data_IF_854749522340
#
_entry.id   IF_854749522340
#
_cell.length_a   1.000
_cell.length_b   1.000
_cell.length_c   1.000
_cell.angle_alpha   90.00
_cell.angle_beta   90.00
_cell.angle_gamma   90.00
#
_symmetry.space_group_name_H-M   'P 1'
#
loop_
_entity.id
_entity.type
_entity.pdbx_description
1 polymer ?
#
# COMPACT_ATOMS: atom_id res chain seq x y z
N UNK A 1 -16.55 6.73 7.82
CA UNK A 1 -15.27 6.58 7.99
C UNK A 1 -14.70 8.02 7.95
N UNK A 2 -14.81 9.11 7.26
CA UNK A 2 -14.48 10.59 8.84
C UNK A 2 -15.79 11.52 8.59
N UNK A 3 -15.92 12.21 9.60
CA UNK A 3 -16.86 13.20 9.54
C UNK A 3 -17.33 13.91 8.20
N UNK A 4 -18.54 14.16 8.01
CA UNK A 4 -18.69 14.58 6.87
C UNK A 4 -20.16 14.74 6.45
N UNK A 5 -20.58 15.43 5.36
CA UNK A 5 -22.21 15.59 5.06
C UNK A 5 -21.80 14.45 3.92
N UNK A 6 -23.41 13.59 3.27
CA UNK A 6 -23.95 13.32 2.57
C UNK A 6 -24.36 14.59 1.53
N UNK A 7 -23.67 14.36 0.34
CA UNK A 7 -23.98 14.99 -1.13
C UNK A 7 -24.37 14.33 -1.48
N UNK A 8 -24.64 12.74 -2.00
CA UNK A 8 -25.39 12.17 -3.01
C UNK A 8 -25.57 10.23 -2.35
N UNK A 9 -27.22 10.23 -2.02
CA UNK A 9 -27.52 8.96 -1.63
C UNK A 9 -28.59 8.83 -2.41
N UNK A 10 -28.33 8.21 -4.09
CA UNK A 10 -29.24 7.63 -4.93
C UNK A 10 -28.99 6.38 -5.33
N UNK A 11 -29.30 5.78 -6.72
CA UNK A 11 -28.92 4.68 -7.59
C UNK A 11 -28.25 5.72 -8.61
N UNK A 12 -27.21 5.61 -9.56
CA UNK A 12 -26.43 6.36 -10.37
C UNK A 12 -25.56 5.19 -11.06
N UNK A 13 -26.24 4.93 -12.06
CA UNK A 13 -25.77 4.09 -13.15
C UNK A 13 -24.94 3.18 -12.88
N UNK A 14 -23.65 2.37 -13.00
CA UNK A 14 -22.86 1.44 -13.14
C UNK A 14 -22.49 1.72 -11.33
N UNK A 15 -22.33 2.64 -11.02
CA UNK A 15 -22.28 2.46 -9.18
C UNK A 15 -23.05 1.52 -8.45
N UNK A 16 -24.65 1.40 -9.28
CA UNK A 16 -25.61 0.79 -8.54
C UNK A 16 -26.52 2.12 -7.76
N UNK A 17 -26.61 0.97 -6.66
CA UNK A 17 -26.73 2.29 -5.38
C UNK A 17 -25.75 3.19 -4.58
N UNK A 18 -25.45 4.48 -4.64
CA UNK A 18 -23.82 4.74 -4.20
C UNK A 18 -25.09 5.92 -3.26
N UNK A 19 -23.91 5.92 -2.33
CA UNK A 19 -23.43 7.36 -1.22
C UNK A 19 -21.95 8.20 -1.57
N UNK A 20 -22.42 9.41 -1.34
CA UNK A 20 -21.10 9.83 -1.64
C UNK A 20 -20.92 11.11 -0.25
N UNK A 21 -19.75 10.75 0.28
CA UNK A 21 -19.90 11.84 2.02
C UNK A 21 -19.03 12.48 1.49
N UNK A 22 -18.83 14.38 1.58
CA UNK A 22 -18.48 15.17 1.24
C UNK A 22 -17.77 15.50 2.56
N UNK A 23 -16.50 15.57 2.63
CA UNK A 23 -15.40 15.99 3.68
C UNK A 23 -15.10 17.49 3.64
N UNK A 24 -15.02 17.87 5.62
CA UNK A 24 -14.10 19.63 5.12
C UNK A 24 -13.33 19.79 4.47
N UNK A 25 -12.40 18.76 4.24
CA UNK A 25 -10.87 19.02 3.50
C UNK A 25 -11.19 18.47 2.07
N UNK A 26 -12.53 18.75 1.32
CA UNK A 26 -12.17 18.20 0.01
C UNK A 26 -12.14 16.97 -0.53
N UNK A 27 -11.94 16.19 0.36
CA UNK A 27 -12.14 14.78 0.58
C UNK A 27 -13.44 14.34 0.53
N UNK A 28 -14.09 13.41 -0.29
CA UNK A 28 -15.42 12.50 -0.91
C UNK A 28 -15.07 11.25 -0.81
N UNK A 29 -15.59 10.45 -0.30
CA UNK A 29 -15.63 9.16 -0.29
C UNK A 29 -16.87 8.33 -0.62
N UNK A 30 -16.83 7.55 -1.70
CA UNK A 30 -17.95 7.09 -2.88
C UNK A 30 -18.39 5.47 -2.27
N UNK A 31 -19.35 5.20 -1.58
CA UNK A 31 -20.06 3.75 -1.42
C UNK A 31 -20.54 3.38 -2.43
N UNK A 32 -20.04 2.56 -2.89
CA UNK A 32 -21.23 2.21 -4.36
C UNK A 32 -21.61 0.49 -3.95
N UNK A 33 -22.42 -0.54 -4.98
CA UNK A 33 -23.10 -1.41 -5.13
C UNK A 33 -24.02 -1.97 -4.02
N UNK A 34 -24.03 -0.43 -2.96
CA UNK A 34 -25.12 -0.79 -1.88
C UNK A 34 -26.33 -1.73 -2.19
N UNK A 35 -27.01 -2.31 -1.20
CA UNK A 35 -28.36 -3.12 -1.52
C UNK A 35 -29.23 -2.02 -1.01
N UNK A 36 -29.05 -1.47 0.07
CA UNK A 36 -29.83 -0.62 0.81
C UNK A 36 -28.87 1.00 0.81
N UNK A 37 -29.50 2.27 0.80
CA UNK A 37 -29.16 3.27 1.45
C UNK A 37 -29.81 3.64 2.59
N UNK A 38 -29.51 4.16 3.92
CA UNK A 38 -30.23 4.34 5.18
C UNK A 38 -30.00 5.98 5.77
N UNK A 39 -29.38 7.05 4.37
CA UNK A 39 -29.32 8.39 4.45
C UNK A 39 -29.88 8.90 3.62
N UNK A 40 -30.17 10.15 3.95
CA UNK A 40 -30.54 11.62 3.19
C UNK A 40 -29.23 12.50 2.34
N UNK A 41 -29.34 12.68 1.24
CA UNK A 41 -28.53 13.73 0.87
C UNK A 41 -28.73 15.79 1.72
N UNK A 42 -28.02 16.06 2.55
CA UNK A 42 -27.63 16.84 3.21
C UNK A 42 -27.31 16.71 4.60
N UNK A 43 -27.81 14.80 5.41
CA UNK A 43 -27.47 14.62 6.87
C UNK A 43 -25.34 14.80 6.74
N UNK A 44 -25.68 15.37 8.22
CA UNK A 44 -24.48 15.32 8.91
C UNK A 44 -23.94 13.93 9.48
N UNK A 45 -23.09 13.10 8.81
CA UNK A 45 -22.32 11.97 9.35
C UNK A 45 -20.85 11.72 10.31
N UNK A 46 -21.57 11.20 11.34
CA UNK A 46 -20.05 10.75 12.45
C UNK A 46 -19.24 9.57 11.41
N UNK A 47 -17.73 10.03 12.01
CA UNK A 47 -17.07 8.86 11.34
C UNK A 47 -17.83 7.52 12.64
N UNK A 48 -17.91 6.74 11.56
CA UNK A 48 -18.12 5.13 11.84
C UNK A 48 -19.91 4.80 11.61
N UNK A 49 -20.50 5.94 11.75
CA UNK A 49 -21.67 5.66 11.09
C UNK A 49 -22.29 5.11 10.49
N UNK A 50 -23.27 4.24 10.33
CA UNK A 50 -23.77 3.22 9.25
C UNK A 50 -24.44 4.29 7.88
N UNK A 51 -23.82 4.58 6.94
CA UNK A 51 -24.51 4.65 5.36
C UNK A 51 -25.32 3.79 4.77
N UNK A 52 -25.56 2.45 4.70
CA UNK A 52 -26.48 1.69 3.99
C UNK A 52 -25.93 0.39 4.48
N UNK A 53 -26.07 -0.47 3.63
CA UNK A 53 -26.00 -2.40 3.73
C UNK A 53 -25.05 -2.44 2.36
N UNK A 54 -23.99 -3.39 2.08
CA UNK A 54 -23.43 -3.67 1.40
C UNK A 54 -24.37 -4.44 0.40
N UNK A 55 -23.91 -4.74 -1.05
CA UNK A 55 -24.99 -5.39 -2.04
C UNK A 55 -24.49 -5.34 -3.27
N UNK A 56 -24.47 -5.99 -4.24
CA UNK A 56 -24.21 -5.91 -5.79
C UNK A 56 -25.13 -5.27 -6.62
N UNK A 57 -25.71 -4.12 -6.08
CA UNK A 57 -26.68 -3.48 -7.25
C UNK A 57 -25.65 -2.95 -8.37
N UNK A 58 -26.24 -2.36 -9.16
CA UNK A 58 -25.26 -1.75 -10.79
C UNK A 58 -24.37 -2.87 -11.16
N UNK A 59 -23.27 -2.31 -11.81
CA UNK A 59 -22.19 -3.78 -12.48
C UNK A 59 -21.22 -3.65 -11.18
N UNK A 60 -22.16 -4.90 -11.00
CA UNK A 60 -21.05 -5.94 -10.11
C UNK A 60 -20.85 -7.30 -10.51
N UNK A 61 -19.75 -8.10 -10.52
CA UNK A 61 -19.63 -9.72 -10.34
C UNK A 61 -20.36 -10.46 -8.82
N UNK A 62 -20.37 -9.57 -7.75
CA UNK A 62 -20.98 -10.17 -6.59
C UNK A 62 -20.83 -9.20 -5.70
N UNK A 63 -21.84 -9.91 -4.30
CA UNK A 63 -21.75 -8.99 -3.36
C UNK A 63 -20.34 -8.28 -2.76
N UNK A 64 -20.78 -6.77 -2.61
CA UNK A 64 -19.28 -6.36 -2.22
C UNK A 64 -19.35 -5.01 -2.19
N UNK A 65 -18.33 -3.72 -1.39
CA UNK A 65 -18.02 -2.64 -1.12
C UNK A 65 -17.26 -2.40 -2.09
N UNK A 66 -17.72 -1.27 -3.04
CA UNK A 66 -16.93 -0.50 -4.36
C UNK A 66 -16.39 0.87 -3.67
N UNK A 67 -15.20 1.33 -2.95
CA UNK A 67 -14.99 1.81 -2.03
C UNK A 67 -13.75 2.67 -2.98
N UNK A 68 -14.46 4.45 -2.98
CA UNK A 68 -13.26 5.68 -3.95
C UNK A 68 -13.18 6.64 -2.79
N UNK A 69 -11.65 6.83 -2.83
CA UNK A 69 -11.49 8.28 -2.25
C UNK A 69 -11.04 9.32 -3.50
N UNK A 70 -11.63 10.47 -3.15
CA UNK A 70 -11.76 11.33 -4.58
C UNK A 70 -11.46 12.97 -3.89
N UNK A 71 -10.14 13.37 -4.13
CA UNK A 71 -9.87 15.06 -3.90
C UNK A 71 -9.77 15.71 -4.61
N UNK A 72 -11.06 16.70 -4.85
CA UNK A 72 -11.55 17.59 -6.32
C UNK A 72 -11.82 17.08 -7.61
N UNK A 73 -12.78 15.75 -7.23
CA UNK A 73 -13.17 14.93 -8.08
C UNK A 73 -12.01 13.92 -8.76
N UNK A 74 -10.75 14.53 -8.76
CA UNK A 74 -9.72 13.13 -8.84
C UNK A 74 -10.05 11.83 -8.23
N UNK A 75 -9.94 10.68 -8.66
CA UNK A 75 -9.80 9.53 -7.54
C UNK A 75 -8.31 9.27 -7.10
N UNK A 76 -8.02 8.85 -6.00
CA UNK A 76 -6.94 8.53 -5.33
C UNK A 76 -6.83 7.01 -4.95
N UNK A 77 -5.75 6.37 -4.47
CA UNK A 77 -5.61 5.09 -4.05
C UNK A 77 -5.94 4.95 -2.71
N UNK A 78 -7.29 4.64 -2.63
CA UNK A 78 -7.85 3.86 -0.71
C UNK A 78 -6.68 3.67 -0.28
N UNK A 79 -5.64 2.76 -0.55
CA UNK A 79 -4.35 2.07 0.13
C UNK A 79 -3.62 3.27 0.49
N UNK A 80 -3.78 4.35 -0.35
CA UNK A 80 -3.12 5.45 0.30
C UNK A 80 -2.97 6.64 1.91
N UNK A 81 -4.31 5.93 1.99
CA UNK A 81 -4.54 6.49 3.04
C UNK A 81 -4.86 5.83 4.29
N UNK A 82 -5.76 4.22 3.99
CA UNK A 82 -6.22 3.53 4.93
C UNK A 82 -5.45 2.06 5.22
N UNK A 83 -5.14 1.83 5.88
CA UNK A 83 -4.57 -0.02 5.91
C UNK A 83 -5.73 -0.71 6.65
N UNK A 84 -5.80 -1.53 5.57
CA UNK A 84 -6.83 -2.72 5.32
C UNK A 84 -6.61 -3.26 5.80
N UNK A 85 -5.53 -3.76 6.68
CA UNK A 85 -5.24 -5.10 7.45
C UNK A 85 -5.32 -4.80 8.94
N UNK A 86 -6.10 -3.68 9.04
CA UNK A 86 -6.05 -3.11 11.04
C UNK A 86 -7.06 -1.86 10.64
N UNK A 87 -7.50 -1.85 10.02
CA UNK A 87 -8.32 -0.68 9.61
C UNK A 87 -8.05 0.85 10.29
N UNK A 88 -6.58 1.23 10.05
CA UNK A 88 -6.49 2.98 10.39
C UNK A 88 -5.89 3.42 9.68
N UNK A 89 -6.68 4.88 9.63
CA UNK A 89 -5.42 5.95 8.96
C UNK A 89 -3.62 5.05 8.67
N UNK A 90 -3.40 5.84 7.43
CA UNK A 90 -1.62 5.59 7.55
C UNK A 90 -0.96 6.30 8.25
N UNK A 91 -1.48 7.75 8.24
CA UNK A 91 -1.08 9.46 8.80
C UNK A 91 -2.57 10.18 8.88
N UNK A 92 -2.11 11.32 9.67
CA UNK A 92 -3.11 12.22 9.70
C UNK A 92 -3.16 13.02 8.09
N UNK A 93 -1.53 13.20 7.98
CA UNK A 93 -1.85 14.02 6.76
C UNK A 93 -1.36 13.17 5.79
N UNK A 94 -1.54 13.75 4.59
CA UNK A 94 -1.83 13.14 2.99
C UNK A 94 -1.13 14.06 1.93
N UNK A 95 0.23 13.85 1.99
CA UNK A 95 0.62 14.84 1.33
C UNK A 95 0.05 14.49 -1.05
N UNK A 96 -0.41 15.45 -1.48
CA UNK A 96 -0.72 14.68 -2.69
C UNK A 96 0.46 15.19 -3.72
N UNK A 97 0.78 14.26 -4.47
CA UNK A 97 1.35 14.73 -5.54
C UNK A 97 0.91 13.77 -7.17
N UNK A 98 1.68 13.88 -8.40
CA UNK A 98 0.84 13.47 -9.30
C UNK A 98 1.19 12.17 -9.13
N UNK A 99 1.76 11.14 -8.38
CA UNK A 99 1.74 10.13 -8.64
C UNK A 99 0.43 9.28 -7.64
N UNK A 100 0.06 10.41 -6.99
CA UNK A 100 -1.43 9.67 -6.07
C UNK A 100 -2.45 9.59 -7.05
N UNK A 101 -2.73 10.19 -8.28
CA UNK A 101 -3.78 9.81 -9.27
C UNK A 101 -3.51 9.57 -10.28
N UNK A 102 -2.19 8.30 -10.00
CA UNK A 102 -1.81 7.76 -11.30
C UNK A 102 -3.33 6.40 -11.53
N UNK A 103 -3.45 5.88 -12.43
CA UNK A 103 -4.35 4.95 -12.62
C UNK A 103 -3.02 3.49 -12.22
N UNK A 104 -2.85 2.71 -11.39
CA UNK A 104 -1.94 1.89 -10.61
C UNK A 104 -2.99 0.77 -10.94
N UNK A 105 -2.30 -0.26 -11.76
CA UNK A 105 -2.81 -1.39 -12.33
C UNK A 105 -2.26 -2.57 -11.02
N UNK A 106 -3.16 -3.46 -10.71
CA UNK A 106 -2.74 -4.33 -9.72
C UNK A 106 -1.42 -5.14 -9.53
N UNK A 107 -0.87 -5.14 -10.89
CA UNK A 107 0.75 -5.74 -11.26
C UNK A 107 1.27 -5.14 -10.88
N UNK A 108 1.02 -3.55 -11.19
CA UNK A 108 2.74 -2.87 -11.12
C UNK A 108 2.35 -2.34 -9.21
N UNK A 109 1.52 -2.35 -8.44
CA UNK A 109 1.67 -2.38 -6.94
C UNK A 109 2.37 -3.54 -6.65
N UNK A 110 1.94 -4.81 -6.65
CA UNK A 110 2.66 -6.17 -6.15
C UNK A 110 4.16 -6.32 -6.55
N UNK A 111 4.65 -5.18 -7.52
CA UNK A 111 6.06 -5.40 -7.82
C UNK A 111 6.80 -4.05 -6.69
N UNK A 112 5.92 -3.22 -6.36
CA UNK A 112 6.20 -1.63 -5.91
C UNK A 112 6.07 -2.66 -3.60
N UNK A 113 4.86 -3.41 -3.32
CA UNK A 113 4.85 -3.75 -2.32
C UNK A 113 6.19 -4.54 -2.16
N UNK A 114 6.15 -5.45 -2.69
CA UNK A 114 7.30 -6.12 -2.66
C UNK A 114 9.05 -5.73 -2.50
N UNK A 115 9.01 -4.18 -3.32
CA UNK A 115 10.14 -3.28 -3.37
C UNK A 115 10.60 -2.74 -2.32
N UNK A 116 9.19 -2.22 -1.69
CA UNK A 116 9.16 -1.29 -0.11
C UNK A 116 9.21 -2.15 0.87
N UNK A 117 8.88 -3.43 0.72
CA UNK A 117 9.34 -4.34 2.30
C UNK A 117 10.22 -4.83 2.03
N UNK A 118 11.04 -5.01 1.21
CA UNK A 118 12.79 -4.60 1.36
C UNK A 118 13.41 -3.46 1.88
N UNK A 119 13.34 -3.68 3.26
CA UNK A 119 13.95 -2.77 4.10
C UNK A 119 15.26 -2.61 3.35
N UNK A 120 15.86 -1.44 3.34
CA UNK A 120 17.34 -1.36 2.90
C UNK A 120 17.99 -1.48 3.82
N UNK A 121 18.01 -2.71 3.93
CA UNK A 121 19.08 -2.77 5.43
C UNK A 121 20.66 -2.51 5.18
N UNK A 122 21.11 -1.36 5.34
CA UNK A 122 22.84 -0.82 4.76
C UNK A 122 23.45 -2.05 4.65
N UNK A 123 24.20 -2.23 3.64
CA UNK A 123 24.71 -3.17 3.51
C UNK A 123 25.74 -3.41 4.70
N UNK A 124 26.17 -4.92 5.03
CA UNK A 124 27.07 -4.50 6.50
C UNK A 124 28.52 -4.83 5.35
N UNK A 125 29.56 -4.50 5.78
CA UNK A 125 30.90 -5.01 4.69
C UNK A 125 31.98 -5.60 6.00
N UNK A 126 32.98 -5.98 5.37
CA UNK A 126 34.20 -6.43 6.02
C UNK A 126 35.12 -6.65 5.42
N UNK A 127 36.41 -6.24 5.67
CA UNK A 127 37.81 -6.41 4.77
C UNK A 127 38.49 -7.19 4.99
N UNK A 128 38.75 -8.50 4.21
CA UNK A 128 39.49 -9.59 3.98
C UNK A 128 41.01 -8.93 4.50
N UNK A 129 41.27 -10.20 5.50
CA UNK A 129 42.41 -9.99 6.10
C UNK A 129 43.16 -11.20 5.90
N UNK A 130 45.11 -10.52 5.57
CA UNK A 130 46.05 -11.70 4.90
C UNK A 130 45.79 -13.24 5.56
N UNK A 131 45.57 -13.89 4.57
CA UNK A 131 44.89 -15.33 5.60
C UNK A 131 43.72 -15.48 5.69
N UNK A 132 42.66 -15.00 5.08
CA UNK A 132 41.50 -15.12 5.83
C UNK A 132 40.52 -15.93 4.53
N UNK A 133 39.87 -16.99 4.20
CA UNK A 133 39.23 -17.33 3.73
C UNK A 133 37.47 -17.13 3.29
N UNK A 134 37.14 -17.41 2.03
CA UNK A 134 35.40 -17.30 2.09
C UNK A 134 34.45 -18.10 3.38
N UNK A 135 35.22 -19.16 4.00
CA UNK A 135 34.30 -20.17 4.70
C UNK A 135 34.61 -19.16 6.64
N UNK A 136 35.89 -18.58 6.76
CA UNK A 136 35.89 -18.32 7.72
C UNK A 136 35.39 -17.04 7.79
N UNK A 137 34.92 -16.11 6.67
CA UNK A 137 34.49 -14.40 6.83
C UNK A 137 33.15 -14.98 6.73
N UNK A 138 32.62 -15.98 6.25
CA UNK A 138 30.71 -16.72 6.53
C UNK A 138 30.79 -16.92 7.49
N UNK A 139 31.74 -17.84 8.29
CA UNK A 139 31.18 -18.61 10.09
C UNK A 139 31.10 -17.21 10.64
N UNK A 140 32.30 -16.29 10.74
CA UNK A 140 32.24 -15.08 11.39
C UNK A 140 31.22 -14.40 11.66
N UNK A 141 30.48 -14.21 10.24
CA UNK A 141 29.12 -13.23 9.88
C UNK A 141 27.82 -13.92 9.79
N UNK A 142 27.78 -14.99 10.71
CA UNK A 142 26.50 -16.31 10.75
C UNK A 142 25.90 -16.28 9.06
N UNK A 143 26.82 -16.56 7.87
CA UNK A 143 25.93 -16.51 6.94
C UNK A 143 26.41 -18.07 6.10
N UNK A 144 26.73 -18.45 4.76
CA UNK A 144 26.95 -19.19 4.35
C UNK A 144 27.99 -19.26 3.06
N UNK A 145 28.85 -19.56 2.58
CA UNK A 145 30.08 -19.59 1.42
C UNK A 145 29.31 -18.94 0.27
N UNK A 146 28.37 -19.62 0.10
CA UNK A 146 27.44 -20.00 -1.32
C UNK A 146 26.63 -18.81 -0.95
N UNK A 147 25.83 -18.15 -0.07
CA UNK A 147 25.80 -16.79 0.13
C UNK A 147 26.71 -15.70 -0.13
N UNK A 148 27.42 -15.63 0.65
CA UNK A 148 28.49 -14.30 0.37
C UNK A 148 28.97 -14.48 -0.62
N UNK A 149 29.42 -15.52 -1.51
CA UNK A 149 29.63 -15.31 -3.06
C UNK A 149 29.04 -14.99 -3.76
N UNK A 150 27.60 -15.30 -3.97
CA UNK A 150 26.51 -14.54 -4.30
C UNK A 150 26.25 -13.22 -4.29
N UNK A 151 26.43 -12.74 -3.11
CA UNK A 151 26.16 -11.35 -2.65
C UNK A 151 27.54 -10.86 -3.20
N UNK A 152 28.12 -11.35 -3.53
CA UNK A 152 29.78 -10.66 -3.97
C UNK A 152 30.38 -10.74 -5.38
N UNK A 153 29.15 -11.66 -5.82
CA UNK A 153 29.61 -11.91 -7.29
C UNK A 153 30.92 -12.73 -7.53
N UNK A 154 31.16 -13.70 -6.28
CA UNK A 154 32.57 -14.33 -6.71
C UNK A 154 32.55 -15.43 -6.87
N UNK A 155 33.24 -15.84 -8.03
CA UNK A 155 33.22 -17.11 -8.94
C UNK A 155 34.50 -18.42 -8.00
N UNK A 156 33.41 -19.06 -8.11
CA UNK A 156 34.62 -19.86 -7.00
C UNK A 156 35.37 -19.55 -5.79
N UNK A 157 36.18 -19.88 -5.22
CA UNK A 157 36.90 -19.62 -3.30
C UNK A 157 38.07 -18.84 -3.24
N UNK A 158 38.21 -17.91 -4.46
CA UNK A 158 39.03 -16.57 -4.41
C UNK A 158 38.43 -15.66 -4.03
N UNK A 159 39.29 -15.14 -3.18
CA UNK A 159 39.50 -13.42 -2.56
C UNK A 159 40.65 -13.10 -2.28
N UNK A 160 40.67 -11.89 -2.37
CA UNK A 160 42.08 -11.21 -1.86
C UNK A 160 42.09 -10.48 -0.64
N UNK A 161 43.79 -10.63 -0.35
CA UNK A 161 43.93 -9.39 1.07
C UNK A 161 43.36 -8.15 0.34
N UNK A 162 42.35 -7.47 1.75
CA UNK A 162 42.15 -6.14 1.76
C UNK A 162 40.65 -5.67 0.60
N UNK A 163 40.13 -6.99 0.17
CA UNK A 163 39.11 -7.03 -0.70
C UNK A 163 37.74 -6.67 0.35
N UNK A 164 37.33 -5.72 0.24
CA UNK A 164 35.73 -5.50 0.60
C UNK A 164 34.69 -6.16 0.39
N UNK A 165 34.01 -7.31 1.37
CA UNK A 165 33.08 -8.16 1.22
C UNK A 165 32.04 -7.43 1.60
N UNK A 166 31.13 -8.02 1.52
CA UNK A 166 29.77 -7.65 2.12
C UNK A 166 29.27 -8.93 2.16
N UNK A 167 28.53 -8.77 3.72
CA UNK A 167 28.46 -9.55 4.42
C UNK A 167 26.75 -10.10 4.95
N UNK A 168 26.11 -8.78 4.72
CA UNK A 168 24.34 -8.73 4.92
C UNK A 168 23.98 -7.69 3.97
#
# INVERSE_FOLDING_TARGET
>A
MFDGRVRVAKRAGAYGNLVVVEHDNQLETYYAHLSRINVAPGDEIKAGEVLGLGGSTGRSTGPHLHLEIRYQGAAINPEDVINFTNFALLDDNLTLTKDNFRHHSVKQRNTNLAKNNRTSTKGKYTKVRKGETLSTIAKRNGTTVKKLAKLNKIKGNKIKAGQKIRVR
#
